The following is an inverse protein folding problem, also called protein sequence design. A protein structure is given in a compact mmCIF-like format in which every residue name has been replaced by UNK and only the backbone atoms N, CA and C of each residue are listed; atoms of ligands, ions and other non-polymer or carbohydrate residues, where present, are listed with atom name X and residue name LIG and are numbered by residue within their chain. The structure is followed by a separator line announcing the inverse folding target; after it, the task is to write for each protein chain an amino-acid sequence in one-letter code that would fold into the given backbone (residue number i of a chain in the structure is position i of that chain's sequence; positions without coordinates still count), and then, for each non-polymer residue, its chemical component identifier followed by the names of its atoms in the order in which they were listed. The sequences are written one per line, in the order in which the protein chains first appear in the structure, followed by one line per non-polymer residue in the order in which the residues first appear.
data_IF_205701892292
#
_entry.id   IF_205701892292
#
_cell.length_a   1.000
_cell.length_b   1.000
_cell.length_c   1.000
_cell.angle_alpha   90.00
_cell.angle_beta   90.00
_cell.angle_gamma   90.00
#
_symmetry.space_group_name_H-M   'P 1'
#
loop_
_entity.id
_entity.type
_entity.pdbx_description
1 polymer ?
#
# COMPACT_ATOMS: atom_id res chain seq x y z
N UNK A 1 18.67 9.27 17.76
CA UNK A 1 17.39 9.62 16.32
C UNK A 1 16.43 8.55 16.39
N UNK A 2 15.36 9.23 15.91
CA UNK A 2 14.48 8.42 15.98
C UNK A 2 14.04 8.00 14.18
N UNK A 3 14.19 6.55 14.31
CA UNK A 3 13.96 6.24 12.37
C UNK A 3 12.85 5.57 12.19
N UNK A 4 11.81 6.31 11.26
CA UNK A 4 10.71 5.93 11.39
C UNK A 4 10.61 4.50 10.44
N UNK A 5 10.04 3.57 11.10
CA UNK A 5 10.00 2.00 10.60
C UNK A 5 8.88 2.03 9.27
N UNK A 6 8.31 3.50 8.62
CA UNK A 6 7.65 2.91 7.32
C UNK A 6 6.48 1.53 7.72
N UNK A 7 6.02 1.76 8.48
CA UNK A 7 5.09 0.44 8.75
C UNK A 7 3.75 0.73 7.27
N UNK A 8 3.44 -0.09 6.50
CA UNK A 8 2.35 -0.32 5.96
C UNK A 8 1.21 -0.46 6.35
N UNK A 9 0.81 -0.55 7.69
CA UNK A 9 -0.26 -0.69 8.35
C UNK A 9 -0.75 1.05 8.62
N UNK A 10 0.46 1.76 8.81
CA UNK A 10 -0.45 2.93 8.94
C UNK A 10 -0.67 4.30 8.18
N UNK A 11 0.54 3.18 6.68
CA UNK A 11 0.29 4.11 5.60
C UNK A 11 -1.11 3.73 5.14
N UNK A 12 -1.31 3.24 5.11
CA UNK A 12 -3.23 2.24 4.42
C UNK A 12 -3.83 3.10 5.77
N UNK A 13 -3.63 3.48 6.81
CA UNK A 13 -4.70 4.16 7.52
C UNK A 13 -5.04 5.60 6.91
N UNK A 14 -4.11 6.63 6.85
CA UNK A 14 -4.27 7.60 6.13
C UNK A 14 -5.03 7.36 4.61
N UNK A 15 -4.92 6.31 3.83
CA UNK A 15 -5.51 6.57 2.87
C UNK A 15 -6.98 6.00 2.96
N UNK A 16 -7.52 5.47 4.03
CA UNK A 16 -8.87 4.87 4.59
C UNK A 16 -9.34 6.34 4.98
N UNK A 17 -8.66 7.12 5.99
CA UNK A 17 -9.46 8.30 6.22
C UNK A 17 -9.96 9.39 4.96
N UNK A 18 -8.84 9.34 4.33
CA UNK A 18 -8.84 9.81 3.03
C UNK A 18 -10.22 9.83 2.40
N UNK A 19 -10.43 8.50 1.89
CA UNK A 19 -11.60 7.43 1.23
C UNK A 19 -12.57 7.92 1.92
N UNK A 20 -12.92 7.60 3.43
CA UNK A 20 -14.04 7.37 4.54
C UNK A 20 -14.51 8.72 4.52
N UNK A 21 -13.80 9.71 4.56
CA UNK A 21 -13.79 11.32 5.00
C UNK A 21 -14.17 12.27 3.56
N UNK A 22 -14.07 11.76 2.25
CA UNK A 22 -13.83 12.48 1.13
C UNK A 22 -14.55 11.75 0.31
N UNK A 23 -14.22 10.40 0.25
CA UNK A 23 -14.60 9.69 -1.04
C UNK A 23 -13.77 9.54 -2.33
N UNK A 24 -12.52 10.05 -1.34
CA UNK A 24 -11.05 9.90 -2.52
C UNK A 24 -11.22 8.13 -3.46
N UNK A 25 -10.82 9.04 -4.27
CA UNK A 25 -11.09 8.01 -5.58
C UNK A 25 -9.26 7.65 -5.77
N UNK A 26 -8.23 8.44 -4.96
CA UNK A 26 -6.97 7.95 -4.69
C UNK A 26 -6.77 7.23 -3.31
N UNK A 27 -7.48 7.57 -2.40
CA UNK A 27 -7.85 6.56 -1.22
C UNK A 27 -8.11 5.18 -1.48
N UNK A 28 -9.49 5.16 -2.27
CA UNK A 28 -9.80 3.95 -2.98
C UNK A 28 -8.84 2.97 -3.30
N UNK A 29 -8.42 3.66 -4.92
CA UNK A 29 -7.20 3.01 -5.42
C UNK A 29 -5.31 2.25 -4.41
N UNK A 30 -5.70 3.54 -3.29
CA UNK A 30 -4.61 2.69 -2.51
C UNK A 30 -4.61 1.96 -1.72
N UNK A 31 -6.55 1.53 -1.29
CA UNK A 31 -6.97 0.42 -0.42
C UNK A 31 -6.70 -0.78 -1.52
N UNK A 32 -7.44 -0.90 -2.58
CA UNK A 32 -7.24 -1.74 -3.59
C UNK A 32 -5.72 -2.28 -3.47
N UNK A 33 -4.65 -1.80 -3.60
CA UNK A 33 -3.17 -2.38 -3.89
C UNK A 33 -3.09 -2.92 -1.95
N UNK A 34 -3.41 -2.36 -0.93
CA UNK A 34 -3.18 -3.32 0.72
C UNK A 34 -3.60 -3.95 0.02
N UNK A 35 -5.31 -4.72 -0.15
CA UNK A 35 -6.31 -5.41 -0.25
C UNK A 35 -5.31 -6.63 -0.53
N UNK A 36 -5.03 -6.32 -1.89
CA UNK A 36 -4.36 -7.39 -3.03
C UNK A 36 -3.10 -7.98 -2.02
N UNK A 37 -2.23 -6.63 -1.51
CA UNK A 37 -0.84 -7.62 -0.43
C UNK A 37 -1.55 -8.31 0.75
N UNK A 38 -2.72 -8.15 1.00
CA UNK A 38 -3.22 -8.69 2.38
C UNK A 38 -3.81 -9.91 1.64
N UNK A 39 -4.32 -9.93 0.28
CA UNK A 39 -4.70 -11.56 -0.13
C UNK A 39 -3.71 -12.19 -0.22
N UNK A 40 -2.72 -12.18 -0.71
CA UNK A 40 -1.44 -12.77 -1.06
C UNK A 40 -0.88 -13.51 0.53
N UNK A 41 -0.86 -12.74 1.27
CA UNK A 41 -1.03 -12.98 2.56
C UNK A 41 -1.54 -13.79 3.59
N UNK A 42 -2.87 -13.86 3.13
CA UNK A 42 -3.95 -14.48 3.36
C UNK A 42 -4.05 -15.78 3.00
N UNK A 43 -3.36 -15.94 1.75
CA UNK A 43 -3.72 -17.00 1.25
C UNK A 43 -2.45 -17.81 1.36
N UNK A 44 -1.24 -17.44 2.15
CA UNK A 44 -0.21 -18.15 2.19
C UNK A 44 -0.02 -18.49 3.81
N UNK A 45 -0.64 -17.89 4.67
CA UNK A 45 -0.88 -17.88 6.25
C UNK A 45 -0.77 -19.49 6.72
N UNK A 46 -1.05 -20.69 6.01
CA UNK A 46 -0.87 -21.80 6.28
C UNK A 46 0.10 -22.60 5.99
N UNK A 47 1.29 -21.60 5.11
CA UNK A 47 2.34 -22.15 3.92
C UNK A 47 3.12 -22.33 4.66
N UNK A 48 4.81 -23.07 4.59
CA UNK A 48 5.98 -23.18 5.15
C UNK A 48 6.31 -22.02 4.59
N UNK A 49 7.49 -22.11 5.38
CA UNK A 49 8.11 -20.46 5.05
C UNK A 49 8.89 -19.93 3.87
N UNK A 50 9.39 -21.07 3.31
CA UNK A 50 9.45 -21.35 1.88
C UNK A 50 8.95 -20.54 0.73
N UNK A 51 7.54 -21.50 0.97
CA UNK A 51 6.32 -21.19 0.31
C UNK A 51 5.88 -19.51 0.27
N UNK A 52 5.59 -19.43 1.71
CA UNK A 52 5.53 -18.24 1.84
C UNK A 52 6.05 -17.24 1.12
N UNK A 53 8.00 -16.97 1.36
CA UNK A 53 8.81 -16.73 1.06
C UNK A 53 8.56 -16.40 -1.25
N UNK A 54 8.07 -17.35 -2.06
CA UNK A 54 7.97 -17.50 -2.89
C UNK A 54 6.73 -16.85 -3.67
N UNK A 55 5.45 -17.16 -2.94
CA UNK A 55 4.62 -16.22 -2.69
C UNK A 55 4.55 -14.49 -2.64
N UNK A 56 5.59 -14.15 -1.97
CA UNK A 56 5.80 -12.67 -1.69
C UNK A 56 6.38 -12.31 -2.79
N UNK A 57 7.54 -12.86 -3.59
CA UNK A 57 8.35 -13.08 -4.57
C UNK A 57 7.69 -12.93 -6.14
N UNK A 58 6.90 -13.60 -5.69
CA UNK A 58 5.86 -13.70 -7.19
C UNK A 58 4.93 -12.99 -7.36
N UNK A 59 4.18 -12.85 -6.13
CA UNK A 59 2.71 -12.06 -6.40
C UNK A 59 2.64 -10.64 -5.38
N UNK A 60 3.07 -10.55 -4.11
CA UNK A 60 3.50 -9.26 -2.73
C UNK A 60 4.46 -8.11 -3.79
N UNK A 61 5.76 -8.86 -4.85
CA UNK A 61 6.46 -7.87 -5.06
C UNK A 61 6.18 -6.98 -6.08
N UNK A 62 5.34 -7.72 -7.09
CA UNK A 62 5.12 -6.79 -8.65
C UNK A 62 3.57 -5.34 -7.46
N UNK A 63 3.01 -5.86 -7.08
CA UNK A 63 1.88 -5.16 -6.33
C UNK A 63 2.51 -4.18 -5.58
N UNK A 64 3.64 -4.71 -4.63
CA UNK A 64 4.12 -3.59 -4.15
C UNK A 64 4.94 -2.17 -5.05
N UNK A 65 5.89 -3.23 -6.34
CA UNK A 65 6.82 -2.22 -6.80
C UNK A 65 5.46 -1.18 -8.23
N UNK A 66 4.38 -1.88 -7.80
CA UNK A 66 3.14 -0.89 -8.88
C UNK A 66 2.72 0.19 -7.94
N UNK A 67 2.15 -0.10 -6.61
CA UNK A 67 1.74 0.84 -5.73
C UNK A 67 3.04 2.06 -5.30
N UNK A 68 4.40 1.34 -5.39
CA UNK A 68 5.25 2.17 -5.69
C UNK A 68 5.49 3.70 -6.73
N UNK A 69 5.10 3.01 -7.83
CA UNK A 69 5.37 3.91 -8.86
C UNK A 69 4.09 4.50 -8.93
N UNK A 70 2.74 4.16 -8.57
CA UNK A 70 1.74 4.58 -8.28
C UNK A 70 1.63 5.77 -7.47
N UNK A 71 2.52 5.63 -6.26
CA UNK A 71 2.27 6.95 -5.10
C UNK A 71 3.36 7.73 -6.04
N UNK A 72 4.38 7.36 -6.80
CA UNK A 72 5.54 8.25 -7.73
C UNK A 72 4.19 9.39 -8.40
N UNK A 73 3.66 8.64 -9.32
CA UNK A 73 2.92 9.17 -10.34
C UNK A 73 1.67 10.40 -9.72
N UNK A 74 1.19 9.89 -8.59
CA UNK A 74 0.49 10.69 -7.41
C UNK A 74 0.82 11.88 -7.04
N UNK A 75 2.37 12.00 -6.32
CA UNK A 75 3.15 13.19 -6.12
C UNK A 75 3.06 13.97 -7.20
N UNK A 76 3.17 13.42 -8.41
CA UNK A 76 3.36 14.68 -9.63
C UNK A 76 1.83 15.41 -9.99
N UNK A 77 0.78 14.74 -9.52
CA UNK A 77 -0.41 15.54 -9.91
C UNK A 77 -0.97 16.13 -8.49
N UNK A 78 -0.29 16.17 -7.76
CA UNK A 78 -0.49 17.02 -6.28
C UNK A 78 0.27 18.32 -6.02
N UNK A 79 -0.23 19.42 -6.66
CA UNK A 79 0.91 20.83 -6.36
C UNK A 79 0.96 20.66 -4.98
N UNK A 80 2.11 21.42 -4.73
CA UNK A 80 3.08 22.10 -3.76
C UNK A 80 2.01 22.85 -2.59
N UNK A 81 1.22 22.27 -1.87
CA UNK A 81 0.42 23.34 -0.93
C UNK A 81 -0.52 22.87 -0.92
N UNK A 82 -1.80 21.62 -1.51
CA UNK A 82 -2.55 21.22 -1.48
C UNK A 82 -2.60 20.27 0.03
N UNK A 83 -4.20 20.59 0.40
CA UNK A 83 -3.99 20.08 2.38
C UNK A 83 -3.85 18.57 2.74
N UNK A 84 -2.72 18.03 2.20
CA UNK A 84 -2.27 16.65 2.46
C UNK A 84 -0.38 16.53 2.39
N UNK A 85 0.26 17.55 2.46
CA UNK A 85 1.43 17.61 3.48
C UNK A 85 1.52 17.86 4.38
#
# INVERSE_FOLDING_TARGET
GVTEVGCMAHARRKFHELWANHGSQVGEQALKFFGELYDVEREVAKAHSQARLEARRRRSRPVADALHQWMGQQRQKIPDGSATA
#
